data_IF_147526523480
#
_entry.id   IF_147526523480
#
_cell.length_a   1.000
_cell.length_b   1.000
_cell.length_c   1.000
_cell.angle_alpha   90.00
_cell.angle_beta   90.00
_cell.angle_gamma   90.00
#
_symmetry.space_group_name_H-M   'P 1'
#
loop_
_entity.id
_entity.type
_entity.pdbx_description
1 polymer ?
#
# COMPACT_ATOMS: atom_id res chain seq x y z
N UNK A 1 -8.78 16.29 25.94
CA UNK A 1 -8.93 15.49 24.57
C UNK A 1 -9.79 14.45 24.33
N UNK A 2 -9.43 13.93 23.29
CA UNK A 2 -10.80 13.51 22.81
C UNK A 2 -10.88 11.81 22.71
N UNK A 3 -9.97 11.36 23.77
CA UNK A 3 -10.06 10.19 24.17
C UNK A 3 -9.59 9.08 23.65
N UNK A 4 -8.78 9.45 22.15
CA UNK A 4 -8.17 8.45 21.17
C UNK A 4 -6.63 7.78 22.28
N UNK A 5 -6.54 6.13 21.65
CA UNK A 5 -5.44 5.74 22.18
C UNK A 5 -4.70 4.76 20.76
N UNK A 6 -3.40 4.48 21.10
CA UNK A 6 -2.60 3.99 20.02
C UNK A 6 -3.49 2.55 19.97
N UNK A 7 -3.96 2.04 18.54
CA UNK A 7 -3.23 0.58 18.63
C UNK A 7 -2.53 -0.21 18.03
N UNK A 8 -1.52 0.29 16.76
CA UNK A 8 -0.59 -0.21 16.72
C UNK A 8 0.56 0.99 16.20
N UNK A 9 1.67 1.00 15.80
CA UNK A 9 2.59 1.22 15.13
C UNK A 9 2.84 0.63 13.75
N UNK A 10 3.28 1.77 12.68
CA UNK A 10 3.93 0.95 11.26
C UNK A 10 5.05 2.11 10.87
N UNK A 11 6.44 1.33 11.42
CA UNK A 11 7.07 2.40 10.97
C UNK A 11 7.78 1.92 9.42
N UNK A 12 8.06 3.08 8.38
CA UNK A 12 8.96 2.87 6.95
C UNK A 12 9.46 3.95 6.91
N UNK A 13 10.13 2.87 5.87
CA UNK A 13 10.85 4.28 4.86
C UNK A 13 9.84 4.35 3.49
N UNK A 14 9.38 5.64 2.77
CA UNK A 14 9.31 5.64 1.49
C UNK A 14 10.04 6.38 0.61
N UNK A 15 10.26 5.79 -0.35
CA UNK A 15 10.39 6.49 -2.06
C UNK A 15 9.59 7.03 -2.80
N UNK A 16 8.64 8.14 -2.55
CA UNK A 16 7.56 8.73 -3.55
C UNK A 16 8.21 9.05 -5.15
N UNK A 17 7.96 8.77 -5.95
CA UNK A 17 7.95 9.46 -6.90
C UNK A 17 6.27 9.62 -7.76
N UNK A 18 6.45 11.15 -8.03
CA UNK A 18 4.82 11.26 -8.99
C UNK A 18 4.89 11.67 -10.60
N UNK A 19 4.65 10.39 -11.39
CA UNK A 19 4.21 10.74 -13.11
C UNK A 19 3.20 11.34 -13.04
N UNK A 20 2.61 11.50 -14.85
CA UNK A 20 1.56 11.62 -14.92
C UNK A 20 0.47 10.87 -15.04
N UNK A 21 0.05 9.63 -14.35
CA UNK A 21 -0.63 8.97 -14.58
C UNK A 21 -0.32 8.78 -12.87
N UNK A 22 0.26 8.35 -12.07
CA UNK A 22 0.63 7.34 -10.77
C UNK A 22 1.38 8.10 -9.87
N UNK A 23 1.60 8.11 -8.85
CA UNK A 23 2.12 8.38 -8.04
C UNK A 23 2.71 6.97 -7.18
N UNK A 24 3.64 6.61 -7.16
CA UNK A 24 4.07 5.27 -7.00
C UNK A 24 5.13 5.83 -6.04
N UNK A 25 5.14 4.67 -5.11
CA UNK A 25 5.85 4.57 -3.67
C UNK A 25 6.42 3.16 -3.61
N UNK A 26 8.13 3.15 -3.45
CA UNK A 26 8.63 1.72 -2.45
C UNK A 26 8.87 1.89 -1.38
N UNK A 27 8.17 1.09 -0.45
CA UNK A 27 7.76 1.02 0.85
C UNK A 27 8.85 -0.18 1.58
N UNK A 28 9.93 0.28 2.41
CA UNK A 28 10.47 -0.24 3.49
C UNK A 28 9.75 -0.07 4.41
N UNK A 29 8.88 -1.37 4.79
CA UNK A 29 7.91 -1.40 6.04
C UNK A 29 8.60 -2.37 7.32
N UNK A 30 9.04 -2.04 8.37
CA UNK A 30 9.72 -2.67 9.55
C UNK A 30 8.83 -4.00 9.83
N UNK A 31 9.18 -4.92 10.14
CA UNK A 31 8.51 -6.02 9.89
C UNK A 31 8.05 -6.76 9.10
N UNK A 32 8.05 -6.44 7.90
CA UNK A 32 7.11 -6.96 6.88
C UNK A 32 7.79 -6.94 5.20
N UNK A 33 9.08 -5.88 5.44
CA UNK A 33 9.63 -6.14 4.15
C UNK A 33 9.29 -5.19 3.04
N UNK A 34 9.86 -5.03 2.12
CA UNK A 34 9.73 -4.39 0.78
C UNK A 34 7.83 -4.26 0.10
N UNK A 35 7.76 -3.27 -0.74
CA UNK A 35 6.49 -3.01 -1.00
C UNK A 35 6.59 -1.80 -2.25
N UNK A 36 5.71 -2.05 -3.12
CA UNK A 36 5.39 -0.64 -4.40
C UNK A 36 4.02 -0.52 -4.28
N UNK A 37 3.71 0.50 -4.13
CA UNK A 37 2.42 0.93 -4.14
C UNK A 37 2.18 1.63 -5.26
N UNK A 38 0.67 1.65 -6.06
CA UNK A 38 0.35 2.59 -7.20
C UNK A 38 -0.93 3.32 -6.23
N UNK A 39 -0.95 4.84 -6.52
CA UNK A 39 -2.17 5.34 -6.17
C UNK A 39 -2.35 6.98 -7.62
N UNK A 40 -4.01 6.31 -7.56
CA UNK A 40 -4.33 7.57 -8.34
C UNK A 40 -5.47 8.27 -7.91
N UNK A 41 -5.62 9.62 -7.61
CA UNK A 41 -6.94 10.31 -7.19
C UNK A 41 -7.67 10.52 -8.45
N UNK A 42 -9.16 10.21 -8.38
CA UNK A 42 -10.16 10.41 -9.04
C UNK A 42 -11.52 10.30 -8.69
N UNK A 43 -12.09 11.33 -9.19
CA UNK A 43 -13.48 11.59 -9.20
C UNK A 43 -14.42 10.04 -8.33
N UNK A 44 -15.19 10.59 -7.73
CA UNK A 44 -15.93 9.27 -7.59
C UNK A 44 -16.91 8.76 -8.43
N UNK A 45 -17.06 9.17 -9.66
CA UNK A 45 -17.82 8.64 -10.73
C UNK A 45 -16.92 7.68 -11.65
N UNK A 46 -15.49 7.44 -11.11
CA UNK A 46 -14.89 6.66 -12.12
C UNK A 46 -15.32 5.41 -11.98
N UNK A 47 -14.34 4.53 -13.08
CA UNK A 47 -14.77 3.20 -12.98
C UNK A 47 -13.30 2.55 -11.83
N UNK A 48 -13.43 2.65 -10.87
CA UNK A 48 -12.06 2.32 -9.84
C UNK A 48 -11.78 0.86 -10.32
N UNK A 49 -12.37 -0.15 -10.83
CA UNK A 49 -12.24 -1.73 -11.06
C UNK A 49 -11.46 -1.55 -12.49
N UNK A 50 -11.77 -1.05 -12.89
CA UNK A 50 -10.92 -0.57 -14.66
C UNK A 50 -9.62 0.03 -14.28
N UNK A 51 -9.64 1.06 -13.10
CA UNK A 51 -8.08 2.00 -12.84
C UNK A 51 -7.24 0.93 -12.10
N UNK A 52 -8.10 -0.10 -10.91
CA UNK A 52 -7.03 -0.91 -10.77
C UNK A 52 -6.74 -2.13 -11.58
N UNK A 53 -7.52 -2.68 -12.40
CA UNK A 53 -7.04 -3.46 -13.28
C UNK A 53 -5.70 -2.90 -14.60
N UNK A 54 -5.89 -1.31 -14.64
CA UNK A 54 -5.22 -0.95 -15.40
C UNK A 54 -3.15 -0.44 -14.71
N UNK A 55 -3.79 -0.24 -13.46
CA UNK A 55 -2.33 -0.14 -12.78
C UNK A 55 -1.96 -1.77 -12.49
N UNK A 56 -2.90 -2.77 -12.24
CA UNK A 56 -2.22 -4.07 -12.41
C UNK A 56 -1.59 -4.29 -13.58
N UNK A 57 -1.70 -4.10 -14.43
CA UNK A 57 -1.17 -4.04 -15.92
C UNK A 57 0.29 -3.36 -16.11
N UNK A 58 -0.05 -2.38 -16.00
CA UNK A 58 1.30 -1.74 -15.76
C UNK A 58 2.59 -1.76 -15.14
N UNK A 59 2.58 -2.68 -13.61
CA UNK A 59 2.86 -3.16 -12.69
C UNK A 59 3.76 -4.48 -13.32
N UNK A 60 2.80 -5.54 -14.23
CA UNK A 60 3.21 -6.34 -15.08
C UNK A 60 3.94 -6.04 -16.14
N UNK A 61 3.64 -5.15 -17.08
CA UNK A 61 4.75 -4.21 -17.95
C UNK A 61 6.23 -3.69 -17.94
N UNK A 62 5.87 -3.60 -16.69
CA UNK A 62 7.10 -3.58 -15.65
C UNK A 62 8.35 -4.63 -15.29
N UNK A 63 7.60 -5.55 -15.84
CA UNK A 63 8.12 -6.96 -15.12
C UNK A 63 8.43 -7.39 -13.54
N UNK A 64 7.11 -6.45 -12.85
CA UNK A 64 6.90 -6.82 -11.30
C UNK A 64 6.11 -7.62 -11.20
N UNK A 65 6.30 -8.40 -10.78
CA UNK A 65 5.89 -10.39 -10.82
C UNK A 65 5.47 -10.02 -9.50
N UNK A 66 5.40 -9.26 -8.73
CA UNK A 66 4.96 -9.58 -6.99
C UNK A 66 3.95 -10.00 -6.60
N UNK A 67 3.50 -10.27 -5.61
CA UNK A 67 2.04 -10.75 -4.87
C UNK A 67 1.32 -9.53 -4.66
N UNK A 68 -0.24 -9.46 -4.96
CA UNK A 68 -0.67 -8.14 -4.42
C UNK A 68 -0.79 -8.40 -3.10
N UNK A 69 -0.65 -7.85 -2.47
CA UNK A 69 -1.06 -7.52 -1.02
C UNK A 69 -2.15 -7.00 -0.63
N UNK A 70 -3.19 -7.27 0.00
CA UNK A 70 -4.10 -7.39 0.54
C UNK A 70 -4.87 -6.32 1.78
N UNK A 71 -3.83 -7.16 2.69
CA UNK A 71 -4.09 -6.56 4.16
C UNK A 71 -3.33 -5.34 4.39
N UNK A 72 -3.95 -4.25 4.86
CA UNK A 72 -3.17 -2.93 5.28
C UNK A 72 -1.75 -3.46 5.72
N UNK A 73 -0.78 -2.50 6.15
CA UNK A 73 0.28 -2.77 6.93
C UNK A 73 -0.04 -2.85 8.12
N UNK A 74 -0.86 -1.66 9.06
CA UNK A 74 -1.72 -1.68 10.11
C UNK A 74 -1.78 -2.70 10.42
N UNK A 75 -3.18 -3.49 9.79
CA UNK A 75 -3.02 -4.84 9.93
C UNK A 75 -2.67 -5.88 9.80
N UNK A 76 -1.74 -6.20 9.53
CA UNK A 76 -0.77 -6.61 8.98
C UNK A 76 0.04 -6.96 10.42
N UNK A 77 0.24 -5.28 10.58
CA UNK A 77 1.61 -5.71 11.74
C UNK A 77 0.82 -6.26 13.15
N UNK A 78 -0.26 -5.56 13.38
CA UNK A 78 -1.28 -5.69 14.64
C UNK A 78 -1.87 -7.23 14.73
N UNK A 79 -2.33 -7.94 13.46
CA UNK A 79 -2.35 -9.39 13.29
C UNK A 79 -0.52 -10.46 13.52
N UNK A 80 0.20 -10.07 13.34
CA UNK A 80 1.32 -10.50 13.76
C UNK A 80 1.59 -10.08 15.66
N UNK A 81 1.38 -8.66 16.33
CA UNK A 81 1.64 -8.96 17.66
C UNK A 81 1.14 -9.79 18.24
N UNK A 82 -0.69 -10.01 17.70
CA UNK A 82 -1.42 -10.84 18.38
C UNK A 82 -1.04 -11.93 18.34
N UNK A 83 -0.30 -12.87 17.26
CA UNK A 83 -0.29 -14.24 17.16
C UNK A 83 1.14 -14.61 17.87
N UNK A 84 1.87 -13.76 18.95
CA UNK A 84 3.30 -13.79 19.22
C UNK A 84 2.63 -14.05 21.21
N UNK A 85 1.13 -14.06 21.29
CA UNK A 85 0.96 -14.36 22.39
C UNK A 85 0.44 -15.89 22.92
#
# INVERSE_FOLDING_TARGET
>A
ALGWQEIVTVDKVRLESKTKDYTICIDEVAKLGLFIELEVLTEDSADVKNIQQQMYNFLKSLNIDGKLWKIPYDTSIRNMQNNVS
#
